data_IF_851807886818
#
_entry.id   IF_851807886818
#
_cell.length_a   1.000
_cell.length_b   1.000
_cell.length_c   1.000
_cell.angle_alpha   90.00
_cell.angle_beta   90.00
_cell.angle_gamma   90.00
#
_symmetry.space_group_name_H-M   'P 1'
#
loop_
_entity.id
_entity.type
_entity.pdbx_description
1 polymer ?
#
# COMPACT_ATOMS: atom_id res chain seq x y z
N UNK A 1 -12.21 -1.69 -43.25
CA UNK A 1 -12.96 -3.28 -43.05
C UNK A 1 -11.21 -4.25 -43.54
N UNK A 2 -10.83 -4.92 -42.44
CA UNK A 2 -11.30 -6.21 -41.65
C UNK A 2 -11.08 -5.93 -40.25
N UNK A 3 -11.75 -6.13 -39.63
CA UNK A 3 -11.46 -6.28 -38.08
C UNK A 3 -11.24 -8.14 -37.56
N UNK A 4 -10.36 -8.72 -37.12
CA UNK A 4 -10.47 -10.01 -36.89
C UNK A 4 -9.73 -9.56 -35.26
N UNK A 5 -10.65 -9.84 -34.40
CA UNK A 5 -10.62 -10.12 -32.73
C UNK A 5 -10.51 -11.58 -32.95
N UNK A 6 -9.73 -12.20 -31.72
CA UNK A 6 -10.19 -13.35 -31.30
C UNK A 6 -9.88 -13.38 -29.74
N UNK A 7 -11.03 -14.20 -29.21
CA UNK A 7 -10.76 -14.56 -27.74
C UNK A 7 -10.49 -13.99 -26.25
N UNK A 8 -11.76 -13.75 -26.34
CA UNK A 8 -12.52 -13.27 -24.71
C UNK A 8 -12.94 -14.78 -24.11
N UNK A 9 -11.92 -15.61 -23.69
CA UNK A 9 -12.46 -16.65 -22.73
C UNK A 9 -12.55 -16.30 -21.74
N UNK A 10 -14.17 -16.42 -21.45
CA UNK A 10 -14.79 -15.97 -20.19
C UNK A 10 -14.51 -17.81 -19.67
N UNK A 11 -14.01 -17.77 -18.47
CA UNK A 11 -13.78 -19.13 -17.52
C UNK A 11 -14.74 -18.40 -16.13
N UNK A 12 -16.04 -19.79 -16.82
CA UNK A 12 -16.82 -19.28 -15.35
C UNK A 12 -16.82 -20.87 -14.36
N UNK A 13 -16.20 -20.83 -13.16
CA UNK A 13 -16.14 -21.81 -12.13
C UNK A 13 -17.62 -21.74 -11.44
N UNK A 14 -17.99 -22.65 -11.37
CA UNK A 14 -19.57 -23.12 -11.17
C UNK A 14 -19.36 -23.98 -9.92
N UNK A 15 -19.17 -23.66 -8.63
CA UNK A 15 -18.70 -24.12 -7.67
C UNK A 15 -19.78 -25.02 -6.61
N UNK A 16 -21.04 -25.42 -7.49
CA UNK A 16 -21.76 -25.83 -6.99
C UNK A 16 -22.04 -27.34 -7.21
N UNK A 17 -21.25 -27.82 -8.00
CA UNK A 17 -21.05 -28.91 -7.84
C UNK A 17 -20.12 -29.91 -8.09
N UNK A 18 -19.76 -29.85 -6.45
CA UNK A 18 -18.81 -30.63 -6.07
C UNK A 18 -19.26 -31.76 -4.80
N UNK A 19 -20.13 -32.20 -4.98
CA UNK A 19 -20.63 -33.40 -4.45
C UNK A 19 -20.29 -34.54 -4.98
N UNK A 20 -19.18 -34.98 -4.45
CA UNK A 20 -18.13 -35.95 -4.75
C UNK A 20 -19.19 -37.58 -3.97
N UNK A 21 -19.79 -38.16 -5.04
CA UNK A 21 -20.24 -39.80 -4.83
C UNK A 21 -19.12 -40.15 -4.88
N UNK A 22 -18.89 -41.58 -3.69
CA UNK A 22 -18.05 -42.79 -4.32
C UNK A 22 -17.18 -42.67 -3.42
N UNK A 23 -16.65 -43.47 -2.67
CA UNK A 23 -15.90 -44.24 -1.95
C UNK A 23 -14.11 -43.84 -2.08
N UNK A 24 -13.64 -43.75 -0.92
CA UNK A 24 -12.61 -45.18 -0.57
C UNK A 24 -11.45 -44.63 0.29
N UNK A 25 -10.92 -44.89 1.49
CA UNK A 25 -10.05 -44.84 2.45
C UNK A 25 -8.74 -44.24 2.28
N UNK A 26 -8.20 -42.88 1.69
CA UNK A 26 -6.99 -42.52 2.12
C UNK A 26 -6.21 -41.65 3.06
N UNK A 27 -6.01 -41.62 4.45
CA UNK A 27 -5.66 -40.47 4.80
C UNK A 27 -4.24 -40.15 4.18
N UNK A 28 -4.21 -39.22 2.85
CA UNK A 28 -3.55 -38.30 2.31
C UNK A 28 -3.45 -37.21 2.40
N UNK A 29 -3.17 -35.97 2.58
CA UNK A 29 -3.02 -34.53 2.49
C UNK A 29 -3.39 -34.29 0.97
N UNK A 30 -3.81 -33.99 0.31
CA UNK A 30 -4.43 -33.93 -1.32
C UNK A 30 -4.66 -32.19 -1.13
N UNK A 31 -3.44 -31.51 -1.19
CA UNK A 31 -3.05 -30.37 -1.19
C UNK A 31 -3.82 -29.87 -2.56
N UNK A 32 -4.41 -28.48 -2.18
CA UNK A 32 -5.28 -27.93 -3.22
C UNK A 32 -5.09 -28.62 -4.79
N UNK A 33 -5.93 -29.01 -6.28
CA UNK A 33 -5.29 -29.12 -7.26
C UNK A 33 -4.32 -28.24 -7.79
N UNK A 34 -4.63 -26.96 -7.51
CA UNK A 34 -3.78 -26.15 -7.96
C UNK A 34 -2.23 -25.63 -7.52
N UNK A 35 -1.71 -26.59 -6.72
CA UNK A 35 -0.49 -26.56 -5.90
C UNK A 35 0.27 -27.49 -7.05
N UNK A 36 -0.69 -28.43 -7.60
CA UNK A 36 0.25 -29.14 -8.75
C UNK A 36 0.69 -28.78 -10.15
N UNK A 37 0.00 -27.73 -10.23
CA UNK A 37 0.67 -27.21 -12.01
C UNK A 37 2.30 -27.01 -11.80
N UNK A 38 2.50 -26.75 -12.43
CA UNK A 38 3.68 -25.99 -12.96
C UNK A 38 3.86 -24.32 -12.57
N UNK A 39 5.05 -23.79 -12.18
CA UNK A 39 5.16 -22.43 -11.44
C UNK A 39 4.78 -21.51 -13.23
N UNK A 40 4.80 -22.03 -14.38
CA UNK A 40 4.51 -20.84 -15.47
C UNK A 40 3.19 -20.85 -15.62
N UNK A 41 2.15 -21.98 -15.47
CA UNK A 41 0.55 -21.42 -15.63
C UNK A 41 0.16 -20.90 -14.69
N UNK A 42 0.65 -21.22 -12.96
CA UNK A 42 0.33 -20.92 -11.59
C UNK A 42 0.90 -18.99 -12.15
N UNK A 43 1.69 -18.71 -12.27
CA UNK A 43 2.16 -17.72 -12.73
C UNK A 43 1.00 -16.87 -13.49
N UNK A 44 0.70 -17.24 -14.70
CA UNK A 44 0.00 -16.86 -15.47
C UNK A 44 -1.34 -16.72 -14.87
N UNK A 45 -2.03 -17.43 -14.17
CA UNK A 45 -3.23 -17.54 -13.71
C UNK A 45 -3.23 -16.09 -12.39
N UNK A 46 -2.11 -16.16 -11.84
CA UNK A 46 -1.54 -15.05 -10.70
C UNK A 46 -1.40 -13.87 -10.93
N UNK A 47 -1.04 -13.91 -12.58
CA UNK A 47 -1.43 -12.46 -13.49
C UNK A 47 -2.53 -11.74 -13.93
N UNK A 48 -3.49 -12.91 -13.89
CA UNK A 48 -4.86 -12.24 -14.03
C UNK A 48 -5.68 -11.99 -12.83
N UNK A 49 -5.16 -12.11 -11.68
CA UNK A 49 -6.13 -12.01 -10.53
C UNK A 49 -5.95 -10.58 -10.78
N UNK A 50 -7.14 -10.30 -9.75
CA UNK A 50 -7.22 -8.92 -9.12
C UNK A 50 -6.66 -8.86 -7.80
N UNK A 51 -5.73 -7.17 -7.63
CA UNK A 51 -5.50 -7.14 -6.40
C UNK A 51 -5.89 -7.57 -5.04
N UNK A 52 -7.01 -7.85 -5.09
CA UNK A 52 -7.64 -8.31 -3.88
C UNK A 52 -7.77 -9.81 -3.11
N UNK A 53 -7.87 -10.67 -4.77
CA UNK A 53 -7.61 -12.10 -5.18
C UNK A 53 -5.97 -12.22 -4.55
N UNK A 54 -5.26 -11.91 -5.63
CA UNK A 54 -3.30 -11.77 -5.15
C UNK A 54 -3.49 -11.87 -3.68
N UNK A 55 -3.76 -10.64 -2.52
CA UNK A 55 -3.64 -10.60 -1.20
C UNK A 55 -4.18 -11.38 -0.48
N UNK A 56 -5.06 -11.70 -0.70
CA UNK A 56 -6.26 -12.88 -0.27
C UNK A 56 -5.18 -13.97 -0.30
N UNK A 57 -5.15 -14.34 -1.32
CA UNK A 57 -4.30 -15.59 -1.75
C UNK A 57 -3.06 -15.78 -1.05
N UNK A 58 -2.01 -15.16 -0.50
CA UNK A 58 -1.09 -14.66 -0.30
C UNK A 58 -1.43 -14.78 1.45
N UNK A 59 -2.42 -14.66 1.79
CA UNK A 59 -3.12 -14.54 3.16
C UNK A 59 -3.43 -15.94 3.31
N UNK A 60 -3.82 -16.83 2.52
CA UNK A 60 -4.33 -18.23 2.48
C UNK A 60 -3.27 -19.41 3.30
N UNK A 61 -2.01 -19.42 2.95
CA UNK A 61 -0.94 -20.53 3.07
C UNK A 61 0.69 -19.68 3.17
N UNK A 62 1.73 -20.21 3.72
CA UNK A 62 2.77 -19.46 3.71
C UNK A 62 3.25 -19.97 2.14
N UNK A 63 3.14 -21.10 1.55
CA UNK A 63 2.96 -22.09 0.30
C UNK A 63 2.54 -21.05 -0.73
N UNK A 64 1.45 -20.61 -0.80
CA UNK A 64 1.07 -19.45 -1.74
C UNK A 64 1.68 -17.91 -1.56
N UNK A 65 1.66 -17.83 -0.36
CA UNK A 65 2.34 -16.29 0.01
C UNK A 65 3.97 -16.45 -1.20
N UNK A 66 4.35 -17.67 -0.42
CA UNK A 66 5.91 -17.36 -1.09
C UNK A 66 6.13 -17.73 -3.23
N UNK A 67 4.91 -18.58 -3.45
CA UNK A 67 4.85 -18.44 -4.98
C UNK A 67 4.23 -17.15 -5.44
N UNK A 68 3.24 -16.31 -4.92
CA UNK A 68 3.13 -15.36 -5.06
C UNK A 68 3.92 -14.10 -5.19
N UNK A 69 4.57 -14.47 -4.35
CA UNK A 69 6.22 -13.36 -4.06
C UNK A 69 7.59 -13.59 -4.72
N UNK A 70 7.43 -14.90 -6.26
CA UNK A 70 8.38 -15.21 -7.03
C UNK A 70 7.50 -14.62 -8.21
N UNK A 71 6.62 -14.43 -8.49
CA UNK A 71 5.62 -14.02 -9.47
C UNK A 71 6.04 -12.35 -9.92
N UNK A 72 6.07 -11.91 -11.28
CA UNK A 72 6.83 -10.60 -11.73
C UNK A 72 5.40 -9.98 -11.96
N UNK A 73 4.43 -9.23 -11.12
CA UNK A 73 3.13 -8.22 -11.35
C UNK A 73 3.60 -7.17 -12.23
N UNK A 74 2.73 -6.33 -12.89
CA UNK A 74 2.77 -5.51 -13.25
C UNK A 74 2.53 -3.89 -12.74
N UNK A 75 2.82 -2.68 -12.70
CA UNK A 75 2.75 -1.61 -11.80
C UNK A 75 1.55 -1.21 -12.23
N UNK A 76 0.37 -1.29 -12.11
CA UNK A 76 -0.70 -1.36 -11.90
C UNK A 76 -1.54 0.00 -10.58
N UNK A 77 -1.29 -0.11 -9.46
CA UNK A 77 -1.56 0.79 -8.92
C UNK A 77 -0.80 1.81 -8.13
N UNK A 78 -1.73 3.08 -7.64
CA UNK A 78 -1.18 3.83 -6.81
C UNK A 78 -1.70 3.68 -5.49
N UNK A 79 -0.48 4.11 -4.72
CA UNK A 79 -0.54 3.46 -2.89
C UNK A 79 -0.22 4.81 -2.09
N UNK A 80 -1.05 4.74 -1.02
CA UNK A 80 -1.01 5.35 -0.46
C UNK A 80 -0.59 5.46 1.22
N UNK A 81 0.30 5.25 1.88
CA UNK A 81 0.81 4.73 3.05
C UNK A 81 0.30 5.81 4.18
N UNK A 82 -0.74 5.73 5.04
CA UNK A 82 -1.01 6.68 5.82
C UNK A 82 -0.23 6.26 7.45
N UNK A 83 0.28 7.43 8.27
CA UNK A 83 0.70 7.35 9.42
C UNK A 83 -0.29 8.35 9.80
N UNK A 84 -0.54 8.08 11.63
CA UNK A 84 -1.49 8.72 12.41
C UNK A 84 -1.31 8.07 14.11
N UNK A 85 -0.79 9.26 14.97
CA UNK A 85 -0.92 9.05 16.65
C UNK A 85 -2.59 9.77 16.57
N UNK A 86 -3.16 8.24 17.12
CA UNK A 86 -4.63 8.53 17.64
C UNK A 86 -4.92 8.38 19.52
N UNK A 87 -5.62 9.04 20.01
CA UNK A 87 -5.85 8.83 21.44
C UNK A 87 -5.81 7.37 21.78
N UNK A 88 -6.22 6.52 20.73
CA UNK A 88 -6.05 4.87 21.23
C UNK A 88 -4.56 4.02 20.82
N UNK A 89 -3.74 4.85 20.25
CA UNK A 89 -2.78 4.10 19.45
C UNK A 89 -1.98 4.96 18.34
N UNK A 90 -1.09 4.87 18.04
CA UNK A 90 -0.86 4.75 16.42
C UNK A 90 -1.11 3.89 15.72
N UNK A 91 -1.96 4.79 14.27
CA UNK A 91 -2.73 4.03 13.03
C UNK A 91 -1.82 3.53 12.18
N UNK A 92 -1.75 2.82 11.30
CA UNK A 92 -0.82 3.23 10.28
C UNK A 92 -1.78 2.11 8.77
N UNK A 93 -2.22 2.86 7.97
CA UNK A 93 -2.98 1.45 6.80
C UNK A 93 -2.14 2.16 5.65
N UNK A 94 -2.15 1.10 5.14
CA UNK A 94 -1.68 1.03 3.47
C UNK A 94 -3.15 1.26 2.38
N UNK A 95 -3.27 2.56 1.74
CA UNK A 95 -4.57 2.73 0.63
C UNK A 95 -3.57 1.90 -0.63
N UNK A 96 -4.49 1.42 -1.32
CA UNK A 96 -3.74 0.99 -2.59
C UNK A 96 -5.03 0.98 -3.59
N UNK A 97 -4.94 1.64 -4.76
CA UNK A 97 -5.75 2.71 -5.37
C UNK A 97 -5.50 1.76 -7.32
N UNK A 98 -6.61 1.54 -7.65
CA UNK A 98 -6.68 1.89 -8.92
C UNK A 98 -7.82 2.56 -9.76
N UNK A 99 -8.39 2.66 -10.65
CA UNK A 99 -8.85 3.19 -11.95
C UNK A 99 -10.36 2.54 -11.42
N UNK A 100 -10.28 1.08 -11.17
CA UNK A 100 -11.93 0.46 -10.93
C UNK A 100 -11.63 0.10 -9.54
N UNK A 101 -10.68 -0.57 -8.79
CA UNK A 101 -10.69 -0.71 -6.93
C UNK A 101 -10.06 0.34 -6.22
N UNK A 102 -10.28 0.19 -4.88
CA UNK A 102 -9.52 1.21 -3.80
C UNK A 102 -9.73 -0.58 -2.26
N UNK A 103 -8.77 -0.68 -2.38
CA UNK A 103 -8.39 -1.31 -0.78
C UNK A 103 -7.79 -0.77 0.26
N UNK A 104 -7.46 -0.96 1.23
CA UNK A 104 -7.06 -0.38 2.50
C UNK A 104 -6.61 -1.48 3.10
N UNK A 105 -5.23 -1.19 3.21
CA UNK A 105 -4.65 -2.86 4.36
C UNK A 105 -4.11 -2.14 5.42
N UNK A 106 -4.72 -2.75 6.85
CA UNK A 106 -4.49 -2.30 7.98
C UNK A 106 -3.17 -2.57 8.87
N UNK A 107 -1.98 -2.17 8.81
CA UNK A 107 -0.86 -2.92 9.79
C UNK A 107 -0.83 -2.75 11.02
N UNK A 108 -1.48 -1.73 11.76
CA UNK A 108 -1.89 -1.94 13.28
C UNK A 108 -2.91 -2.45 13.48
N UNK A 109 -3.17 -2.86 15.09
CA UNK A 109 -4.29 -3.26 16.12
C UNK A 109 -5.66 -2.82 15.40
N UNK A 110 -6.34 -3.53 15.10
CA UNK A 110 -7.71 -2.86 14.16
C UNK A 110 -8.48 -2.21 15.24
N UNK A 111 -8.86 -0.71 14.79
CA UNK A 111 -9.49 0.08 15.58
C UNK A 111 -10.83 0.42 14.21
N UNK A 112 -11.81 0.30 14.84
CA UNK A 112 -13.38 0.15 14.02
C UNK A 112 -12.80 1.29 13.35
N UNK A 113 -13.48 1.04 12.41
CA UNK A 113 -14.18 2.10 11.32
C UNK A 113 -13.58 3.81 11.37
N UNK A 114 -12.72 3.72 10.02
CA UNK A 114 -12.11 5.06 10.23
C UNK A 114 -13.03 5.24 8.57
N UNK A 115 -14.67 5.80 9.04
CA UNK A 115 -14.57 6.70 7.92
C UNK A 115 -14.44 7.50 7.45
N UNK A 116 -13.08 7.74 6.59
CA UNK A 116 -12.41 9.34 6.07
C UNK A 116 -13.45 8.90 4.68
N UNK A 117 -14.40 10.19 4.67
CA UNK A 117 -15.22 10.81 3.94
C UNK A 117 -15.02 10.40 2.25
N UNK A 118 -16.83 10.35 2.18
CA UNK A 118 -17.36 10.84 1.10
C UNK A 118 -16.95 9.19 -0.25
N UNK A 119 -18.68 8.30 0.10
CA UNK A 119 -18.30 7.46 -1.32
C UNK A 119 -18.26 6.50 -1.95
N UNK A 120 -16.85 6.16 -1.59
CA UNK A 120 -16.33 5.04 -2.50
C UNK A 120 -16.08 3.87 -1.04
N UNK A 121 -16.89 2.91 -1.42
CA UNK A 121 -16.85 1.50 -0.59
C UNK A 121 -15.23 1.09 -0.60
N UNK A 122 -14.74 1.20 0.39
CA UNK A 122 -13.48 0.65 0.64
C UNK A 122 -13.23 -0.51 1.02
N UNK A 123 -12.88 -1.61 0.53
CA UNK A 123 -12.47 -2.96 1.34
C UNK A 123 -11.39 -2.81 1.69
N UNK A 124 -11.86 -3.20 3.56
CA UNK A 124 -10.51 -2.82 4.45
C UNK A 124 -9.98 -4.23 4.58
N UNK A 125 -8.91 -5.01 4.40
CA UNK A 125 -8.01 -6.10 4.51
C UNK A 125 -6.87 -6.70 5.87
N UNK A 126 -7.66 -7.03 6.78
CA UNK A 126 -6.78 -6.87 7.88
C UNK A 126 -5.74 -8.01 7.43
N UNK A 127 -4.39 -7.88 7.78
CA UNK A 127 -2.96 -8.60 7.38
C UNK A 127 -2.14 -9.24 8.86
N UNK A 128 -3.06 -9.52 9.92
CA UNK A 128 -2.82 -9.77 11.05
C UNK A 128 -1.46 -10.85 11.12
N UNK A 129 -1.37 -11.99 10.24
CA UNK A 129 -0.18 -12.72 9.49
C UNK A 129 1.00 -12.14 9.29
N UNK A 130 0.80 -11.02 9.13
CA UNK A 130 2.36 -10.27 8.88
C UNK A 130 3.15 -9.31 9.99
N UNK A 131 1.91 -8.83 11.22
CA UNK A 131 2.62 -8.52 11.66
C UNK A 131 2.54 -8.90 13.07
N UNK A 132 3.77 -8.63 13.84
CA UNK A 132 4.33 -8.86 14.91
C UNK A 132 3.84 -7.85 16.64
N UNK A 133 2.69 -8.95 17.03
CA UNK A 133 2.54 -7.61 18.42
C UNK A 133 3.22 -7.11 19.23
N UNK A 134 4.52 -7.45 18.99
CA UNK A 134 5.16 -6.57 19.73
C UNK A 134 6.24 -5.67 19.44
N UNK A 135 6.05 -5.66 18.38
CA UNK A 135 6.48 -4.65 17.11
C UNK A 135 6.11 -3.56 16.97
N UNK A 136 6.27 -2.07 16.74
CA UNK A 136 5.61 -0.81 16.75
C UNK A 136 4.71 -1.03 15.74
N UNK A 137 3.41 -0.21 15.85
CA UNK A 137 3.02 -0.08 14.47
C UNK A 137 3.85 -0.05 13.28
N UNK A 138 4.29 1.56 12.98
CA UNK A 138 5.54 2.20 11.85
C UNK A 138 6.18 0.65 11.74
N UNK A 139 6.65 0.19 12.42
CA UNK A 139 7.94 -1.34 11.95
C UNK A 139 6.47 -2.66 11.51
N UNK A 140 5.60 -2.68 12.03
CA UNK A 140 4.67 -4.24 11.24
C UNK A 140 4.50 -3.26 10.21
N UNK A 141 4.10 -1.38 9.52
CA UNK A 141 4.07 -1.39 8.26
C UNK A 141 5.04 -1.33 7.58
N UNK A 142 6.22 -1.10 7.57
CA UNK A 142 7.37 -1.45 7.26
C UNK A 142 7.34 -2.96 6.74
N UNK A 143 6.89 -4.02 7.50
CA UNK A 143 6.98 -5.53 7.05
C UNK A 143 6.14 -5.81 6.08
N UNK A 144 4.40 -5.07 6.30
CA UNK A 144 3.82 -5.51 5.25
C UNK A 144 3.88 -4.47 4.08
N UNK A 145 4.48 -3.44 4.26
CA UNK A 145 4.77 -2.75 2.79
C UNK A 145 5.68 -3.37 2.06
N UNK A 146 6.84 -4.19 2.09
CA UNK A 146 7.67 -4.86 1.56
C UNK A 146 7.11 -5.91 0.91
N UNK A 147 5.96 -6.68 1.20
CA UNK A 147 5.45 -7.37 0.52
C UNK A 147 3.91 -7.54 0.37
N UNK A 148 3.27 -5.82 0.28
CA UNK A 148 2.47 -5.25 -0.69
C UNK A 148 3.36 -4.70 -2.12
N UNK A 149 4.30 -4.05 -2.15
CA UNK A 149 4.89 -3.80 -3.24
C UNK A 149 5.70 -4.69 -4.21
N UNK A 150 5.88 -6.23 -3.24
CA UNK A 150 5.75 -7.40 -4.23
C UNK A 150 5.04 -7.91 -5.05
N UNK A 151 3.39 -7.99 -4.10
CA UNK A 151 1.78 -8.63 -4.77
C UNK A 151 1.58 -7.66 -5.70
N UNK A 152 1.27 -6.36 -5.40
CA UNK A 152 0.70 -5.73 -5.72
C UNK A 152 1.65 -4.18 -5.99
N UNK A 153 2.50 -4.19 -6.64
CA UNK A 153 3.87 -3.28 -7.81
C UNK A 153 2.69 -2.11 -7.99
N UNK A 154 3.47 -1.04 -7.55
CA UNK A 154 3.04 0.43 -7.63
C UNK A 154 3.65 1.24 -9.02
N UNK A 155 2.62 2.05 -9.77
CA UNK A 155 3.35 2.86 -10.47
C UNK A 155 3.81 4.92 -9.62
N UNK A 156 3.00 4.70 -8.46
CA UNK A 156 4.29 5.33 -7.44
C UNK A 156 3.42 5.16 -5.78
N UNK A 157 4.03 5.95 -5.01
CA UNK A 157 3.82 6.09 -3.41
C UNK A 157 3.45 7.49 -3.02
N UNK A 158 2.27 7.79 -2.28
CA UNK A 158 2.83 8.93 -1.10
C UNK A 158 2.65 8.57 0.21
N UNK A 159 3.52 9.20 0.81
CA UNK A 159 3.50 8.77 2.34
C UNK A 159 2.73 10.28 2.52
N UNK A 160 1.59 9.71 3.92
CA UNK A 160 1.14 10.42 4.70
C UNK A 160 1.11 10.89 5.89
N UNK A 161 1.65 11.69 6.63
CA UNK A 161 2.13 11.73 7.69
C UNK A 161 1.28 12.98 8.40
N UNK A 162 0.50 12.09 9.61
CA UNK A 162 -0.76 12.53 10.37
C UNK A 162 0.05 13.62 11.30
N UNK A 163 -0.77 13.26 12.57
CA UNK A 163 -0.11 13.35 14.33
C UNK A 163 1.03 12.55 14.18
N UNK A 164 2.21 13.10 14.42
CA UNK A 164 3.24 11.73 14.23
C UNK A 164 4.56 13.20 15.06
N UNK A 165 5.15 12.65 16.10
CA UNK A 165 6.63 13.48 17.07
C UNK A 165 7.54 12.84 15.99
N UNK A 166 8.63 14.00 16.01
CA UNK A 166 9.82 14.18 15.20
C UNK A 166 10.78 12.58 15.32
N UNK A 167 10.42 11.93 16.16
CA UNK A 167 10.98 10.56 16.06
C UNK A 167 10.54 10.04 15.35
N UNK A 168 9.20 9.59 15.32
CA UNK A 168 8.60 8.54 14.50
C UNK A 168 8.44 9.32 12.88
N UNK A 169 8.22 10.49 12.54
CA UNK A 169 8.56 10.86 10.98
C UNK A 169 9.81 10.86 10.58
N UNK A 170 11.04 10.71 11.47
CA UNK A 170 12.18 10.29 11.32
C UNK A 170 12.16 8.94 10.86
N UNK A 171 11.84 7.80 11.55
CA UNK A 171 11.69 6.42 11.57
C UNK A 171 10.86 6.14 9.97
N UNK A 172 9.87 6.99 9.50
CA UNK A 172 9.25 6.63 8.41
C UNK A 172 10.03 6.76 7.41
N UNK A 173 10.54 8.66 7.27
CA UNK A 173 11.59 9.19 5.89
C UNK A 173 13.08 8.01 6.01
N UNK A 174 13.77 7.99 6.84
CA UNK A 174 14.89 6.79 7.06
C UNK A 174 14.32 5.30 6.10
N UNK A 175 12.97 5.22 6.19
CA UNK A 175 12.79 3.36 5.65
C UNK A 175 13.07 3.04 4.37
N UNK A 176 13.63 2.19 4.00
CA UNK A 176 14.62 1.83 2.46
C UNK A 176 13.04 1.38 1.87
N UNK A 177 11.97 0.96 2.24
CA UNK A 177 10.61 0.54 1.69
C UNK A 177 9.89 1.71 1.16
N UNK A 178 10.22 2.85 2.11
CA UNK A 178 9.66 4.08 1.60
C UNK A 178 10.43 4.85 0.62
N UNK A 179 11.40 4.75 0.71
CA UNK A 179 12.53 5.69 -0.02
C UNK A 179 11.97 6.21 -1.34
N UNK A 180 11.45 5.87 -1.83
CA UNK A 180 10.88 6.00 -3.23
C UNK A 180 9.60 6.33 -3.59
N UNK A 181 9.11 7.83 -3.02
CA UNK A 181 7.80 8.31 -2.39
C UNK A 181 7.69 9.45 -3.32
N UNK A 182 6.50 9.47 -4.28
CA UNK A 182 6.38 10.47 -5.47
C UNK A 182 5.79 11.59 -4.65
N UNK A 183 4.83 11.45 -3.26
CA UNK A 183 4.17 12.59 -2.57
C UNK A 183 3.94 12.18 -1.51
N UNK A 184 4.72 14.00 -0.70
CA UNK A 184 4.82 13.56 0.99
C UNK A 184 3.63 14.18 1.11
N UNK A 185 2.11 14.24 1.99
CA UNK A 185 1.88 14.93 2.44
C UNK A 185 1.69 15.05 4.52
N UNK A 186 1.84 16.02 4.33
CA UNK A 186 2.06 16.51 5.98
C UNK A 186 0.81 17.03 6.44
N UNK A 187 -0.16 16.70 7.36
CA UNK A 187 -1.36 16.94 7.68
C UNK A 187 -1.57 16.68 9.15
N UNK A 188 -1.74 17.14 9.95
CA UNK A 188 -1.51 17.88 11.64
C UNK A 188 -0.61 18.14 12.51
N UNK A 189 -0.51 18.20 13.29
CA UNK A 189 0.61 18.87 14.24
C UNK A 189 1.63 18.00 14.55
N UNK A 190 2.54 18.02 12.78
CA UNK A 190 4.02 17.88 12.99
C UNK A 190 4.68 19.11 13.17
N UNK A 191 5.53 19.22 13.96
CA UNK A 191 6.48 20.19 14.66
C UNK A 191 7.48 20.76 13.06
N UNK A 192 7.84 21.92 13.81
CA UNK A 192 8.90 22.38 12.83
C UNK A 192 9.86 21.67 12.31
N UNK A 193 10.46 20.83 13.05
CA UNK A 193 11.63 20.09 13.14
C UNK A 193 10.96 18.60 12.25
N UNK A 194 10.11 17.99 12.74
CA UNK A 194 9.82 16.82 11.85
C UNK A 194 9.54 17.37 10.14
N UNK A 195 9.13 18.66 9.99
CA UNK A 195 8.82 18.95 8.80
C UNK A 195 10.06 19.28 7.79
N UNK A 196 11.27 19.88 8.74
CA UNK A 196 12.42 19.75 8.47
C UNK A 196 12.82 18.52 8.28
N UNK A 197 12.55 17.56 8.90
CA UNK A 197 13.20 16.27 8.50
C UNK A 197 12.38 15.65 7.19
N UNK A 198 11.61 16.08 6.57
CA UNK A 198 10.23 15.43 5.67
C UNK A 198 11.62 16.12 4.33
N UNK A 199 11.84 17.49 4.62
CA UNK A 199 12.56 18.17 3.43
C UNK A 199 14.08 17.54 3.11
N UNK A 200 14.48 17.23 4.63
CA UNK A 200 15.97 16.66 4.11
C UNK A 200 16.38 15.24 3.07
N UNK A 201 14.75 14.59 2.91
CA UNK A 201 14.76 13.34 2.23
C UNK A 201 14.19 13.73 1.04
N UNK A 202 13.72 15.15 0.67
CA UNK A 202 12.91 15.44 -0.26
C UNK A 202 13.60 15.85 -1.34
N UNK A 203 13.28 15.75 -2.73
CA UNK A 203 13.71 15.96 -3.88
C UNK A 203 12.66 16.96 -4.65
N UNK A 204 12.97 17.95 -4.39
CA UNK A 204 12.23 19.17 -4.60
C UNK A 204 11.60 19.40 -6.39
N UNK A 205 10.61 18.93 -6.81
CA UNK A 205 10.77 18.53 -8.09
C UNK A 205 9.36 19.73 -8.73
N UNK A 206 9.12 20.45 -8.84
CA UNK A 206 8.41 21.43 -9.56
C UNK A 206 7.61 20.89 -10.71
N UNK A 207 6.06 20.40 -10.35
CA UNK A 207 5.17 20.47 -11.69
C UNK A 207 4.64 21.52 -11.44
N UNK A 208 4.84 22.27 -12.44
CA UNK A 208 3.47 23.61 -12.97
C UNK A 208 4.14 24.50 -11.94
N UNK A 209 5.07 25.34 -11.63
CA UNK A 209 5.39 26.67 -11.27
C UNK A 209 5.93 27.15 -11.73
N UNK A 210 6.10 28.55 -12.29
CA UNK A 210 7.20 29.61 -12.78
C UNK A 210 8.17 30.01 -11.70
N UNK A 211 7.99 29.71 -10.62
CA UNK A 211 9.07 29.91 -9.73
C UNK A 211 10.52 29.11 -9.69
N UNK A 212 11.55 29.69 -9.59
CA UNK A 212 12.82 28.69 -9.42
C UNK A 212 13.11 28.47 -7.94
N UNK A 213 13.70 27.27 -8.05
CA UNK A 213 14.35 26.51 -7.20
C UNK A 213 14.45 27.10 -6.29
N UNK A 214 15.74 28.24 -6.11
CA UNK A 214 15.91 29.29 -5.28
C UNK A 214 14.87 29.93 -4.03
N UNK A 215 13.55 30.72 -5.02
CA UNK A 215 12.97 31.74 -4.56
C UNK A 215 12.12 30.83 -3.96
N UNK A 216 11.49 29.13 -3.80
CA UNK A 216 10.78 28.90 -2.81
C UNK A 216 11.52 27.99 -1.71
N UNK A 217 12.88 27.94 -1.74
CA UNK A 217 13.89 27.75 -0.57
C UNK A 217 13.84 28.58 0.19
N UNK A 218 13.63 30.24 -0.26
CA UNK A 218 13.78 31.33 0.34
C UNK A 218 12.20 31.17 1.16
N UNK A 219 11.20 31.29 0.21
CA UNK A 219 10.03 31.20 1.05
C UNK A 219 9.56 30.02 2.06
N UNK A 220 10.31 28.42 1.89
CA UNK A 220 10.18 27.83 2.97
C UNK A 220 11.08 28.00 4.47
N UNK A 221 12.12 28.11 3.56
CA UNK A 221 12.83 29.20 4.97
C UNK A 221 12.42 30.09 6.21
N UNK A 222 12.01 30.98 4.69
CA UNK A 222 10.87 31.92 5.54
C UNK A 222 9.42 31.70 6.40
N UNK A 223 8.86 30.63 6.16
CA UNK A 223 7.74 30.10 6.73
C UNK A 223 8.19 29.31 7.63
N UNK A 224 9.41 28.77 7.55
CA UNK A 224 10.12 28.07 9.17
C UNK A 224 10.70 29.29 9.93
N UNK A 225 10.85 29.85 9.99
CA UNK A 225 11.66 30.95 10.48
C UNK A 225 10.67 32.06 11.33
N UNK A 226 9.15 32.69 10.64
CA UNK A 226 8.23 32.82 11.09
C UNK A 226 7.59 32.65 12.31
N UNK A 227 7.55 33.65 13.48
CA UNK A 227 7.17 33.50 14.00
C UNK A 227 5.53 33.36 14.34
N UNK A 228 4.74 33.77 13.09
CA UNK A 228 3.28 34.11 12.91
C UNK A 228 3.16 33.20 11.77
N UNK A 229 2.17 32.88 11.99
CA UNK A 229 1.55 31.51 10.57
C UNK A 229 1.50 32.09 9.61
N UNK A 230 2.23 32.20 8.72
CA UNK A 230 2.16 32.63 7.15
C UNK A 230 1.26 31.46 6.08
N UNK A 231 1.40 30.40 6.76
CA UNK A 231 -0.08 29.72 5.59
C UNK A 231 -0.90 28.64 6.46
N UNK A 232 -2.01 28.77 6.56
CA UNK A 232 -2.94 27.31 7.22
C UNK A 232 -2.58 26.17 6.89
N UNK A 233 -2.40 25.76 5.62
CA UNK A 233 -2.67 24.48 4.81
C UNK A 233 -1.42 24.60 3.74
N UNK A 234 -0.30 24.09 3.53
CA UNK A 234 0.96 23.73 1.87
C UNK A 234 1.01 22.59 2.25
N UNK A 235 0.36 22.49 0.59
CA UNK A 235 0.50 20.91 -0.15
C UNK A 235 1.90 21.42 -0.97
N UNK A 236 2.63 20.74 -0.55
CA UNK A 236 4.16 20.43 -1.23
C UNK A 236 4.26 18.74 -1.76
N UNK A 237 3.81 18.99 -3.26
CA UNK A 237 4.25 17.59 -4.38
C UNK A 237 5.67 17.85 -3.82
N UNK A 238 6.17 16.76 -3.24
CA UNK A 238 7.98 16.64 -2.74
C UNK A 238 7.78 14.71 -3.61
N UNK A 239 8.94 15.14 -4.55
CA UNK A 239 9.21 13.56 -4.52
C UNK A 239 10.78 13.55 -4.17
N UNK A 240 10.90 11.89 -3.70
CA UNK A 240 11.96 11.61 -3.54
C UNK A 240 12.68 10.47 -3.77
#
# INVERSE_FOLDING_TARGET
>A
MTSIYPFAGHVTFNLKNLAMEGQSKTTGVRGFPIQMLPFLPLELIAKHMAMEERLSLALTSTKTELFLMRCRFHDESVQTVFFCDQKNGQVADITIGTDVETMVVQCGVANQDQEMGAGIIKKVVQVSKWCDKKLPTIHNTQLVYKKICRLIPSIGMTVYLGRLNTADVEKVMVAEEFKDWMMACVNGVVDARGVGVVMDYAKVTLMYTDLKVTEINTFIHHCMESEETVCGRITIGLAG
#
